data_IF_656327908347
#
_entry.id   IF_656327908347
#
_cell.length_a   1.000
_cell.length_b   1.000
_cell.length_c   1.000
_cell.angle_alpha   90.00
_cell.angle_beta   90.00
_cell.angle_gamma   90.00
#
_symmetry.space_group_name_H-M   'P 1'
#
loop_
_entity.id
_entity.type
_entity.pdbx_description
1 polymer ?
#
# COMPACT_ATOMS: atom_id res chain seq x y z
N UNK A 1 15.09 15.83 -59.32
CA UNK A 1 14.39 16.96 -58.40
C UNK A 1 13.54 16.71 -57.43
N UNK A 2 13.35 15.03 -57.27
CA UNK A 2 12.19 14.44 -56.01
C UNK A 2 13.23 14.36 -54.90
N UNK A 3 14.47 13.61 -55.21
CA UNK A 3 15.14 13.41 -53.78
C UNK A 3 15.12 14.35 -52.59
N UNK A 4 15.19 15.11 -52.92
CA UNK A 4 16.07 16.36 -51.95
C UNK A 4 14.69 16.98 -51.16
N UNK A 5 13.57 16.80 -51.68
CA UNK A 5 12.02 16.81 -50.77
C UNK A 5 11.43 15.92 -49.46
N UNK A 6 11.99 14.26 -49.83
CA UNK A 6 11.56 13.14 -49.01
C UNK A 6 12.42 13.22 -47.73
N UNK A 7 13.68 13.87 -48.18
CA UNK A 7 14.75 13.92 -47.08
C UNK A 7 14.31 14.92 -46.10
N UNK A 8 13.52 15.93 -46.72
CA UNK A 8 12.87 17.27 -45.73
C UNK A 8 11.90 16.80 -44.30
N UNK A 9 11.08 15.85 -45.34
CA UNK A 9 10.14 14.91 -44.47
C UNK A 9 10.29 14.21 -43.13
N UNK A 10 11.61 13.42 -43.58
CA UNK A 10 11.91 12.99 -42.90
C UNK A 10 12.64 13.31 -41.52
N UNK A 11 13.54 14.32 -41.80
CA UNK A 11 13.75 15.02 -40.50
C UNK A 11 13.08 15.66 -40.11
N UNK A 12 11.68 15.87 -40.86
CA UNK A 12 10.73 16.41 -39.73
C UNK A 12 10.11 15.87 -38.99
N UNK A 13 9.52 14.38 -39.47
CA UNK A 13 9.32 13.29 -38.99
C UNK A 13 9.95 12.83 -37.53
N UNK A 14 11.35 12.63 -37.75
CA UNK A 14 12.13 12.02 -36.89
C UNK A 14 12.27 13.37 -35.05
N UNK A 15 12.46 14.93 -36.11
CA UNK A 15 12.28 15.95 -34.66
C UNK A 15 11.07 15.62 -33.93
N UNK A 16 10.08 15.30 -34.32
CA UNK A 16 8.20 15.34 -34.10
C UNK A 16 8.55 13.58 -33.26
N UNK A 17 8.95 13.11 -33.97
CA UNK A 17 9.39 11.30 -32.72
C UNK A 17 10.20 11.74 -31.33
N UNK A 18 11.12 12.61 -31.86
CA UNK A 18 11.78 12.87 -30.78
C UNK A 18 11.46 13.80 -29.70
N UNK A 19 10.51 14.28 -29.93
CA UNK A 19 9.61 15.04 -28.96
C UNK A 19 8.36 14.25 -28.19
N UNK A 20 8.06 13.63 -29.02
CA UNK A 20 6.85 12.73 -28.61
C UNK A 20 7.22 12.00 -27.33
N UNK A 21 8.60 11.20 -27.66
CA UNK A 21 9.45 10.59 -26.72
C UNK A 21 9.95 11.44 -25.54
N UNK A 22 10.81 12.33 -25.80
CA UNK A 22 10.99 13.06 -24.25
C UNK A 22 9.13 13.04 -23.74
N UNK A 23 8.17 14.01 -24.52
CA UNK A 23 7.08 13.58 -23.62
C UNK A 23 6.60 12.54 -23.12
N UNK A 24 6.50 11.51 -23.17
CA UNK A 24 6.30 9.84 -22.41
C UNK A 24 7.40 10.00 -21.29
N UNK A 25 8.80 10.49 -21.82
CA UNK A 25 9.43 10.07 -20.88
C UNK A 25 9.53 11.23 -19.43
N UNK A 26 8.67 12.47 -19.66
CA UNK A 26 8.21 13.44 -18.70
C UNK A 26 7.22 12.78 -17.89
N UNK A 27 6.32 12.00 -18.66
CA UNK A 27 4.94 11.38 -17.79
C UNK A 27 5.57 10.06 -16.75
N UNK A 28 5.97 9.68 -17.55
CA UNK A 28 6.65 8.07 -16.34
C UNK A 28 7.66 8.15 -15.05
N UNK A 29 8.26 9.60 -15.46
CA UNK A 29 9.06 9.67 -14.25
C UNK A 29 8.32 10.36 -13.10
N UNK A 30 7.05 11.10 -13.00
CA UNK A 30 6.19 11.97 -12.21
C UNK A 30 5.20 10.66 -11.75
N UNK A 31 5.16 9.65 -12.62
CA UNK A 31 3.95 8.91 -11.77
C UNK A 31 5.47 7.70 -10.87
N UNK A 32 6.53 7.59 -11.33
CA UNK A 32 6.93 6.49 -10.95
C UNK A 32 7.53 7.34 -9.47
N UNK A 33 7.81 8.68 -9.66
CA UNK A 33 7.97 9.34 -8.33
C UNK A 33 6.66 9.82 -7.58
N UNK A 34 5.53 9.40 -7.97
CA UNK A 34 4.27 9.17 -6.90
C UNK A 34 4.45 8.35 -6.29
N UNK A 35 4.28 6.78 -7.46
CA UNK A 35 4.41 5.46 -6.52
C UNK A 35 5.93 5.59 -5.79
N UNK A 36 6.73 5.82 -5.84
CA UNK A 36 7.73 5.88 -4.67
C UNK A 36 7.61 6.34 -3.47
N UNK A 37 7.02 7.61 -3.90
CA UNK A 37 6.16 8.49 -2.63
C UNK A 37 5.44 7.86 -1.59
N UNK A 38 3.87 7.35 -2.38
CA UNK A 38 2.93 6.86 -2.03
C UNK A 38 3.63 5.22 -1.41
N UNK A 39 4.56 4.59 -1.84
CA UNK A 39 4.83 3.40 -1.10
C UNK A 39 6.08 3.58 0.14
N UNK A 40 6.58 4.68 0.22
CA UNK A 40 7.30 5.03 1.39
C UNK A 40 6.19 5.39 2.21
N UNK A 41 5.20 6.30 1.86
CA UNK A 41 4.51 6.27 2.94
C UNK A 41 3.01 5.27 4.02
N UNK A 42 2.82 4.33 2.90
CA UNK A 42 2.41 3.11 3.54
C UNK A 42 2.74 1.97 4.24
N UNK A 43 4.33 1.84 4.39
CA UNK A 43 4.84 1.05 5.29
C UNK A 43 4.66 2.06 6.51
N UNK A 44 5.04 3.01 6.52
CA UNK A 44 4.73 3.78 8.04
C UNK A 44 3.01 3.81 7.89
N UNK A 45 2.44 3.99 7.69
CA UNK A 45 0.90 3.95 8.05
C UNK A 45 0.35 2.55 8.74
N UNK A 46 0.79 1.69 8.54
CA UNK A 46 0.44 0.63 9.31
C UNK A 46 -0.01 0.83 10.86
N UNK A 47 0.61 1.67 11.77
CA UNK A 47 0.32 2.01 12.78
C UNK A 47 -1.44 3.12 13.26
N UNK A 48 -1.51 4.00 11.68
CA UNK A 48 -2.20 4.71 11.62
C UNK A 48 -3.70 3.86 11.30
N UNK A 49 -3.25 2.62 10.34
CA UNK A 49 -4.66 2.09 9.91
C UNK A 49 -4.98 1.30 10.82
N UNK A 50 -4.28 0.59 11.84
CA UNK A 50 -4.55 -0.05 13.20
C UNK A 50 -5.69 0.93 14.21
N UNK A 51 -5.51 2.07 14.26
CA UNK A 51 -5.81 3.02 15.23
C UNK A 51 -7.79 3.44 14.40
N UNK A 52 -7.38 3.51 12.90
CA UNK A 52 -8.52 4.19 12.04
C UNK A 52 -9.76 2.80 12.39
N UNK A 53 -9.23 1.87 11.90
CA UNK A 53 -9.91 0.19 11.72
C UNK A 53 -10.39 -0.04 13.16
N UNK A 54 -9.58 0.18 14.43
CA UNK A 54 -9.79 -0.08 15.32
C UNK A 54 -9.48 -1.75 16.08
N UNK A 55 -9.01 -2.56 15.18
CA UNK A 55 -8.43 -3.80 15.57
C UNK A 55 -6.96 -3.97 15.75
N UNK A 56 -6.79 -5.03 16.79
CA UNK A 56 -5.53 -4.98 17.24
C UNK A 56 -4.66 -5.96 16.32
N UNK A 57 -3.23 -5.59 15.99
CA UNK A 57 -2.24 -6.47 15.30
C UNK A 57 -2.26 -7.87 16.10
N UNK A 58 -2.45 -8.64 15.27
CA UNK A 58 -2.30 -10.25 15.34
C UNK A 58 -0.82 -11.00 16.28
N UNK A 59 0.21 -10.10 15.76
CA UNK A 59 1.47 -10.42 15.64
C UNK A 59 1.77 -9.51 17.18
N UNK A 60 1.06 -8.30 17.71
CA UNK A 60 1.33 -7.73 18.99
C UNK A 60 0.53 -8.49 20.37
N UNK A 61 -0.91 -9.18 19.60
CA UNK A 61 -1.14 -10.14 20.49
C UNK A 61 -0.68 -11.22 20.63
N UNK A 62 0.05 -12.33 19.94
CA UNK A 62 1.51 -12.82 19.81
C UNK A 62 2.41 -12.77 21.19
N UNK A 63 2.56 -11.75 20.85
CA UNK A 63 3.82 -11.35 21.70
C UNK A 63 3.60 -11.24 23.12
N UNK A 64 2.40 -10.57 23.42
CA UNK A 64 1.63 -10.16 24.52
C UNK A 64 1.15 -11.10 25.29
N UNK A 65 0.78 -12.12 24.21
CA UNK A 65 0.30 -13.92 24.97
C UNK A 65 1.50 -14.58 25.41
N UNK A 66 2.71 -14.49 24.53
CA UNK A 66 3.70 -15.35 24.95
C UNK A 66 4.41 -14.46 26.11
N UNK A 67 4.09 -13.15 26.33
CA UNK A 67 5.03 -12.43 27.57
C UNK A 67 3.74 -12.54 28.74
N UNK A 68 2.68 -12.92 28.90
CA UNK A 68 1.75 -12.84 30.01
C UNK A 68 1.19 -14.19 30.24
N UNK A 69 0.55 -14.76 29.27
CA UNK A 69 -0.13 -15.73 29.00
C UNK A 69 0.82 -16.99 28.73
N UNK A 70 2.12 -17.16 28.67
CA UNK A 70 2.55 -18.52 28.33
C UNK A 70 2.16 -20.07 28.32
N UNK A 71 1.41 -20.08 29.33
CA UNK A 71 0.58 -21.44 29.35
C UNK A 71 -0.72 -21.56 28.95
N UNK A 72 -1.51 -20.84 28.25
CA UNK A 72 -2.43 -20.91 27.55
C UNK A 72 -2.07 -20.88 25.69
N UNK A 73 -3.18 -21.54 25.04
CA UNK A 73 -2.88 -21.83 24.10
C UNK A 73 -3.34 -20.19 22.79
N UNK A 74 -2.52 -19.90 22.59
CA UNK A 74 -2.81 -18.52 21.64
C UNK A 74 -4.35 -18.55 20.71
N UNK A 75 -5.18 -17.81 20.68
CA UNK A 75 -6.36 -17.79 19.85
C UNK A 75 -5.72 -17.86 18.57
N UNK A 76 -6.59 -18.79 17.62
CA UNK A 76 -6.53 -18.58 16.08
C UNK A 76 -6.58 -17.04 15.32
N UNK A 77 -5.81 -16.53 14.29
CA UNK A 77 -5.91 -15.29 13.84
C UNK A 77 -7.29 -15.04 13.41
N UNK A 78 -8.15 -16.12 13.11
CA UNK A 78 -9.33 -15.87 12.54
C UNK A 78 -10.39 -16.13 14.14
N UNK A 79 -10.14 -16.81 15.06
CA UNK A 79 -10.68 -16.28 16.26
C UNK A 79 -10.46 -14.97 17.45
N UNK A 80 -9.37 -14.46 17.41
CA UNK A 80 -8.78 -13.43 17.46
C UNK A 80 -9.72 -12.40 16.31
N UNK A 81 -9.36 -11.83 15.27
CA UNK A 81 -10.49 -11.24 14.54
C UNK A 81 -11.86 -10.94 15.26
N UNK A 82 -12.61 -12.23 15.10
CA UNK A 82 -13.62 -12.56 15.95
C UNK A 82 -14.06 -11.54 16.90
N UNK A 83 -12.91 -12.25 17.60
CA UNK A 83 -13.26 -11.41 19.58
C UNK A 83 -12.94 -10.05 19.44
N UNK A 84 -12.45 -10.03 18.76
CA UNK A 84 -11.43 -8.42 18.64
C UNK A 84 -12.58 -7.40 18.40
N UNK A 85 -12.75 -7.98 17.23
CA UNK A 85 -14.42 -7.56 16.62
C UNK A 85 -15.79 -7.51 17.36
N UNK A 86 -15.76 -8.88 18.09
CA UNK A 86 -17.13 -8.78 19.10
C UNK A 86 -17.15 -7.67 20.36
N UNK A 87 -15.76 -7.47 20.71
CA UNK A 87 -15.62 -7.45 22.19
C UNK A 87 -15.93 -5.42 21.91
N UNK A 88 -15.59 -5.07 20.43
CA UNK A 88 -15.80 -3.99 20.04
C UNK A 88 -17.55 -3.89 19.80
N UNK A 89 -18.11 -4.25 18.98
CA UNK A 89 -19.29 -4.25 18.65
C UNK A 89 -20.39 -4.43 18.77
N UNK A 90 -20.40 -6.06 19.72
CA UNK A 90 -21.33 -6.36 20.81
C UNK A 90 -21.44 -5.96 21.71
N UNK A 91 -23.17 -5.77 21.79
CA UNK A 91 -23.50 -5.31 23.08
C UNK A 91 -23.30 -5.61 24.53
N UNK A 92 -22.62 -6.98 24.08
CA UNK A 92 -21.49 -7.51 25.52
C UNK A 92 -20.57 -7.24 25.79
N UNK A 93 -19.66 -6.23 24.87
CA UNK A 93 -17.93 -6.26 24.96
C UNK A 93 -17.55 -5.83 26.15
N UNK A 94 -18.48 -5.22 26.78
CA UNK A 94 -17.70 -5.35 28.52
C UNK A 94 -17.72 -6.51 29.15
N UNK A 95 -18.05 -7.14 28.67
CA UNK A 95 -18.43 -9.10 29.83
C UNK A 95 -17.40 -9.96 29.37
N UNK A 96 -16.16 -10.13 30.16
CA UNK A 96 -15.45 -11.43 30.79
C UNK A 96 -14.05 -11.00 30.14
N UNK A 97 -13.20 -10.74 30.61
CA UNK A 97 -11.75 -11.50 30.90
C UNK A 97 -11.47 -12.61 31.27
N UNK A 98 -11.27 -13.63 30.96
CA UNK A 98 -11.36 -15.18 31.33
C UNK A 98 -12.80 -15.73 30.84
#
# INVERSE_FOLDING_TARGET
MQESKKTQEDVANIASTQDLLHQEKQQKDVVLSLFRFCFRWYKDSERFFHLLVGLPSYEKYLDYHKKYHPHCIPKTRKEFFIDSQNKRYSRDGAKKCC
#
